data_IF_522080241996
#
_entry.id   IF_522080241996
#
_cell.length_a   1.000
_cell.length_b   1.000
_cell.length_c   1.000
_cell.angle_alpha   90.00
_cell.angle_beta   90.00
_cell.angle_gamma   90.00
#
_symmetry.space_group_name_H-M   'P 1'
#
loop_
_entity.id
_entity.type
_entity.pdbx_description
1 polymer ?
#
# COMPACT_ATOMS: atom_id res chain seq x y z
N UNK A 1 -16.66 -19.20 -7.21
CA UNK A 1 -18.06 -19.03 -6.58
C UNK A 1 -18.35 -17.63 -7.49
N UNK A 2 -18.29 -17.14 -8.64
CA UNK A 2 -19.03 -16.62 -9.47
C UNK A 2 -19.68 -17.86 -10.51
N UNK A 3 -18.90 -18.92 -10.87
CA UNK A 3 -19.67 -19.73 -11.89
C UNK A 3 -21.06 -20.81 -11.00
N UNK A 4 -20.91 -20.60 -9.53
CA UNK A 4 -21.62 -21.31 -8.40
C UNK A 4 -23.34 -19.96 -8.98
N UNK A 5 -22.99 -18.41 -9.07
CA UNK A 5 -23.89 -17.10 -8.86
C UNK A 5 -24.55 -17.82 -10.61
N UNK A 6 -23.62 -17.93 -11.57
CA UNK A 6 -24.25 -17.85 -12.84
C UNK A 6 -25.11 -19.15 -13.13
N UNK A 7 -24.39 -20.09 -13.01
CA UNK A 7 -25.49 -21.40 -12.21
C UNK A 7 -26.91 -21.19 -11.75
N UNK A 8 -26.53 -20.83 -10.74
CA UNK A 8 -27.88 -20.09 -9.64
C UNK A 8 -28.52 -19.28 -11.13
N UNK A 9 -28.44 -18.30 -12.01
CA UNK A 9 -28.85 -17.44 -12.55
C UNK A 9 -29.78 -18.40 -13.39
N UNK A 10 -28.90 -19.20 -14.04
CA UNK A 10 -29.77 -19.84 -15.09
C UNK A 10 -30.70 -21.26 -14.71
N UNK A 11 -30.31 -21.96 -13.46
CA UNK A 11 -31.08 -23.27 -12.83
C UNK A 11 -31.66 -23.00 -11.47
N UNK A 12 -31.69 -22.39 -11.02
CA UNK A 12 -32.02 -21.35 -10.10
C UNK A 12 -33.52 -21.91 -9.86
N UNK A 13 -34.47 -22.41 -10.58
CA UNK A 13 -35.42 -23.28 -10.82
C UNK A 13 -35.57 -24.68 -9.47
N UNK A 14 -34.44 -25.23 -9.57
CA UNK A 14 -34.19 -26.41 -8.68
C UNK A 14 -32.93 -25.81 -7.55
N UNK A 15 -33.60 -24.84 -7.40
CA UNK A 15 -32.79 -24.80 -5.80
C UNK A 15 -34.34 -24.75 -4.60
N UNK A 16 -33.90 -25.05 -3.41
CA UNK A 16 -34.38 -24.77 -2.15
C UNK A 16 -35.68 -23.82 -2.25
N UNK A 17 -36.90 -23.90 -2.05
CA UNK A 17 -38.41 -22.58 -2.28
C UNK A 17 -37.98 -21.48 -1.64
N UNK A 18 -36.88 -21.45 -0.70
CA UNK A 18 -36.53 -20.22 -0.21
C UNK A 18 -35.91 -18.79 -1.30
N UNK A 19 -35.08 -19.63 -1.74
CA UNK A 19 -34.02 -19.11 -2.97
C UNK A 19 -34.51 -20.10 -4.47
N UNK A 20 -35.63 -20.20 -4.72
CA UNK A 20 -36.25 -20.90 -5.65
C UNK A 20 -36.16 -19.45 -6.89
N UNK A 21 -35.85 -19.65 -8.09
CA UNK A 21 -36.00 -18.88 -8.83
C UNK A 21 -35.71 -19.36 -10.34
N UNK A 22 -36.81 -18.86 -10.91
CA UNK A 22 -37.39 -19.24 -12.36
C UNK A 22 -36.31 -19.27 -13.17
N UNK A 23 -35.26 -19.19 -13.40
CA UNK A 23 -34.06 -19.31 -14.29
C UNK A 23 -33.99 -17.67 -15.15
N UNK A 24 -32.93 -17.66 -15.83
CA UNK A 24 -32.99 -16.24 -17.29
C UNK A 24 -32.81 -17.29 -18.30
N UNK A 25 -33.34 -16.74 -19.43
CA UNK A 25 -32.75 -17.08 -20.84
C UNK A 25 -31.26 -16.65 -21.21
N UNK A 26 -30.39 -17.49 -21.88
CA UNK A 26 -29.26 -16.99 -22.33
C UNK A 26 -29.15 -15.65 -22.62
N UNK A 27 -29.93 -15.45 -23.77
CA UNK A 27 -29.92 -13.62 -24.42
C UNK A 27 -30.43 -12.68 -23.08
N UNK A 28 -31.00 -12.70 -22.14
CA UNK A 28 -31.49 -12.38 -20.63
C UNK A 28 -29.98 -12.23 -20.02
N UNK A 29 -29.27 -13.01 -19.82
CA UNK A 29 -28.52 -13.38 -18.76
C UNK A 29 -27.16 -12.41 -19.43
N UNK A 30 -27.05 -12.93 -20.57
CA UNK A 30 -26.07 -12.04 -21.42
C UNK A 30 -26.19 -11.17 -21.48
N UNK A 31 -27.30 -10.28 -21.59
CA UNK A 31 -27.49 -8.71 -21.76
C UNK A 31 -27.42 -8.23 -20.43
N UNK A 32 -27.52 -8.48 -19.53
CA UNK A 32 -27.70 -8.19 -18.02
C UNK A 32 -25.97 -8.09 -17.49
N UNK A 33 -25.49 -9.22 -17.88
CA UNK A 33 -23.34 -9.37 -17.49
C UNK A 33 -22.87 -8.41 -18.37
N UNK A 34 -23.01 -8.19 -19.58
CA UNK A 34 -22.39 -7.62 -20.92
C UNK A 34 -23.16 -6.34 -21.09
N UNK A 35 -24.51 -5.53 -20.91
CA UNK A 35 -24.65 -5.03 -21.73
C UNK A 35 -25.50 -3.83 -20.67
N UNK A 36 -24.97 -4.16 -19.48
CA UNK A 36 -25.82 -3.18 -18.25
C UNK A 36 -24.61 -2.81 -17.15
N UNK A 37 -24.71 -2.05 -16.66
CA UNK A 37 -23.19 -1.41 -15.84
C UNK A 37 -23.98 -2.00 -14.09
N UNK A 38 -24.77 -3.38 -14.40
CA UNK A 38 -24.95 -4.18 -12.85
C UNK A 38 -23.82 -5.64 -13.07
N UNK A 39 -23.54 -5.86 -14.47
CA UNK A 39 -22.63 -6.66 -14.68
C UNK A 39 -21.13 -6.75 -14.72
N UNK A 40 -20.49 -7.42 -15.54
CA UNK A 40 -19.10 -7.32 -15.50
C UNK A 40 -18.24 -5.90 -15.65
N UNK A 41 -19.08 -4.95 -16.77
CA UNK A 41 -18.43 -3.26 -16.94
C UNK A 41 -19.14 -2.42 -15.39
N UNK A 42 -19.94 -3.07 -14.03
CA UNK A 42 -20.23 -2.58 -13.49
C UNK A 42 -19.02 -1.55 -12.90
N UNK A 43 -19.70 -0.90 -11.17
CA UNK A 43 -19.16 -0.16 -10.65
C UNK A 43 -17.78 -0.66 -10.14
N UNK A 44 -17.81 -1.97 -10.02
CA UNK A 44 -16.56 -2.55 -9.31
C UNK A 44 -15.06 -2.52 -10.64
N UNK A 45 -15.32 -2.67 -11.76
CA UNK A 45 -14.91 -2.62 -13.21
C UNK A 45 -14.74 -0.97 -13.40
N UNK A 46 -16.12 -0.47 -13.14
CA UNK A 46 -15.93 1.50 -13.25
C UNK A 46 -14.32 2.09 -12.12
N UNK A 47 -14.62 1.63 -11.17
CA UNK A 47 -13.70 2.37 -10.32
C UNK A 47 -12.20 1.39 -10.21
N UNK A 48 -11.86 0.08 -10.61
CA UNK A 48 -10.73 -0.60 -10.80
C UNK A 48 -10.10 0.50 -12.25
N UNK A 49 -10.61 0.67 -13.19
CA UNK A 49 -9.99 1.48 -14.41
C UNK A 49 -9.65 2.99 -13.70
N UNK A 50 -10.49 3.69 -13.67
CA UNK A 50 -10.71 4.88 -13.09
C UNK A 50 -9.57 5.27 -12.11
N UNK A 51 -9.75 5.03 -10.66
CA UNK A 51 -8.80 5.75 -9.72
C UNK A 51 -7.58 4.78 -9.05
N UNK A 52 -8.73 3.38 -9.35
CA UNK A 52 -7.59 2.33 -8.64
C UNK A 52 -5.80 2.40 -9.19
N UNK A 53 -6.42 1.93 -11.03
CA UNK A 53 -5.40 2.54 -11.70
C UNK A 53 -4.21 3.33 -11.31
N UNK A 54 -4.22 4.61 -10.90
CA UNK A 54 -3.49 5.08 -10.65
C UNK A 54 -3.01 5.19 -9.32
N UNK A 55 -3.32 4.60 -8.40
CA UNK A 55 -2.99 4.32 -7.00
C UNK A 55 -1.67 3.23 -7.42
N UNK A 56 -2.21 2.22 -8.27
CA UNK A 56 -1.40 0.93 -8.26
C UNK A 56 -0.04 1.34 -9.31
N UNK A 57 -0.17 2.05 -10.04
CA UNK A 57 0.59 3.03 -10.61
C UNK A 57 1.72 3.81 -9.74
N UNK A 58 1.02 4.69 -8.86
CA UNK A 58 1.88 5.44 -7.84
C UNK A 58 2.85 4.33 -7.44
N UNK A 59 2.34 3.14 -6.75
CA UNK A 59 3.15 2.59 -5.65
C UNK A 59 3.60 1.44 -6.65
N UNK A 60 3.79 0.76 -8.09
CA UNK A 60 4.56 0.28 -8.49
C UNK A 60 5.95 1.82 -8.91
N UNK A 61 5.65 2.98 -9.45
CA UNK A 61 6.91 3.84 -9.69
C UNK A 61 7.36 3.99 -8.66
N UNK A 62 7.08 4.21 -7.13
CA UNK A 62 7.70 4.12 -5.80
C UNK A 62 8.73 3.18 -5.77
N UNK A 63 7.97 2.29 -5.84
CA UNK A 63 9.11 1.33 -5.74
C UNK A 63 9.81 0.44 -6.58
N UNK A 64 10.25 0.96 -7.88
CA UNK A 64 11.11 0.92 -9.08
C UNK A 64 12.17 1.87 -9.09
N UNK A 65 11.40 3.37 -8.21
CA UNK A 65 12.29 4.15 -7.90
C UNK A 65 13.66 3.85 -6.17
N UNK A 66 13.43 2.51 -5.78
CA UNK A 66 13.97 2.21 -4.77
C UNK A 66 13.28 2.56 -3.67
N UNK A 67 11.99 3.15 -3.10
CA UNK A 67 12.06 3.07 -2.14
C UNK A 67 11.34 1.77 -0.93
N UNK A 68 10.71 0.87 -1.89
CA UNK A 68 11.05 -0.31 -1.51
C UNK A 68 12.06 -1.22 -0.78
N UNK A 69 12.95 -0.84 -0.94
CA UNK A 69 14.71 -0.98 -0.18
C UNK A 69 15.01 -0.73 0.77
N UNK A 70 14.33 0.98 0.57
CA UNK A 70 14.32 1.69 1.84
C UNK A 70 13.96 1.77 2.74
N UNK A 71 12.32 1.29 2.99
CA UNK A 71 11.78 0.76 4.20
C UNK A 71 11.89 0.01 4.67
N UNK A 72 12.52 -1.30 3.64
CA UNK A 72 12.85 -2.73 4.07
C UNK A 72 14.02 -2.30 5.18
N UNK A 73 15.31 -1.62 4.74
CA UNK A 73 16.68 -1.19 5.33
C UNK A 73 16.36 -0.38 6.51
N UNK A 74 15.27 0.35 6.61
CA UNK A 74 15.07 0.99 7.67
C UNK A 74 14.35 0.25 8.88
N UNK A 75 13.46 -0.72 8.68
CA UNK A 75 12.96 -1.57 9.08
C UNK A 75 13.54 -2.14 9.93
N UNK A 76 14.77 -2.89 9.12
CA UNK A 76 16.07 -4.23 9.96
C UNK A 76 16.61 -3.05 10.93
N UNK A 77 17.24 -1.12 10.22
CA UNK A 77 18.30 -0.73 10.88
C UNK A 77 16.94 -0.51 12.89
N UNK A 78 15.98 -0.15 12.59
CA UNK A 78 15.34 -0.05 13.69
C UNK A 78 14.91 -1.23 14.37
N UNK A 79 14.80 -2.45 13.87
CA UNK A 79 14.02 -3.77 14.93
C UNK A 79 14.40 -4.83 14.76
N UNK A 80 15.94 -4.88 13.95
CA UNK A 80 16.71 -6.18 13.72
C UNK A 80 17.20 -6.53 14.83
N UNK A 81 18.06 -5.28 15.86
CA UNK A 81 18.84 -6.26 17.06
C UNK A 81 18.02 -6.31 18.16
N UNK A 82 16.52 -6.56 18.27
CA UNK A 82 15.79 -7.42 19.33
C UNK A 82 15.59 -9.07 18.89
N UNK A 83 14.71 -9.44 19.82
CA UNK A 83 14.61 -10.56 19.93
C UNK A 83 13.70 -11.10 18.97
N UNK A 84 14.47 -11.94 17.84
CA UNK A 84 13.27 -12.22 16.35
C UNK A 84 12.91 -11.13 15.56
N UNK A 85 14.26 -10.15 15.98
CA UNK A 85 14.16 -8.53 15.18
C UNK A 85 13.97 -9.43 13.79
N UNK A 86 14.84 -9.74 12.94
CA UNK A 86 14.41 -10.08 11.31
C UNK A 86 13.00 -9.93 11.29
N UNK A 87 12.70 -11.01 12.01
CA UNK A 87 11.00 -11.17 11.58
C UNK A 87 10.16 -10.03 11.97
N UNK A 88 10.15 -9.18 13.04
CA UNK A 88 9.28 -8.08 13.08
C UNK A 88 9.69 -6.91 12.60
N UNK A 89 10.85 -6.95 11.57
CA UNK A 89 11.38 -5.78 10.95
C UNK A 89 10.67 -6.27 9.47
N UNK A 90 10.66 -7.74 9.18
CA UNK A 90 9.85 -7.75 7.93
C UNK A 90 8.31 -7.94 8.34
N UNK A 91 7.87 -7.83 9.36
CA UNK A 91 6.20 -7.59 9.13
C UNK A 91 5.83 -6.10 9.22
N UNK A 92 7.21 -5.25 9.67
CA UNK A 92 7.02 -3.41 9.79
C UNK A 92 7.39 -3.01 8.46
N UNK A 93 7.90 -3.90 7.76
CA UNK A 93 8.80 -3.43 5.94
C UNK A 93 7.54 -4.09 5.87
N UNK A 94 7.16 -5.05 5.53
CA UNK A 94 5.92 -5.08 4.90
C UNK A 94 4.56 -4.18 5.05
N UNK A 95 4.50 -3.70 6.49
CA UNK A 95 3.61 -3.13 6.15
C UNK A 95 4.13 -1.45 5.56
N UNK A 96 5.55 -1.28 5.43
CA UNK A 96 5.26 0.53 5.18
C UNK A 96 5.42 0.11 3.66
N UNK A 97 5.63 -1.10 3.05
CA UNK A 97 5.36 -1.64 1.42
C UNK A 97 3.74 -1.45 1.14
N UNK A 98 3.44 -2.19 1.91
CA UNK A 98 1.98 -2.31 1.82
C UNK A 98 1.00 -1.02 1.94
N UNK A 99 1.72 0.37 2.56
CA UNK A 99 0.56 1.46 2.56
C UNK A 99 1.03 1.97 0.82
N UNK A 100 2.20 1.45 0.26
CA UNK A 100 2.19 1.71 -0.78
C UNK A 100 2.03 1.18 -2.38
N UNK A 101 2.14 -0.18 -1.71
CA UNK A 101 1.52 -1.25 -2.96
C UNK A 101 0.31 -1.41 -3.04
N UNK A 102 -0.58 -1.59 -2.12
CA UNK A 102 -2.25 -1.86 -1.75
C UNK A 102 -2.31 -3.18 -2.45
N UNK A 103 -1.24 -3.88 -2.80
CA UNK A 103 -1.71 -5.69 -3.04
C UNK A 103 -0.55 -6.49 -2.47
N UNK A 104 -1.22 -7.50 -1.69
CA UNK A 104 -0.47 -8.58 -1.18
C UNK A 104 0.37 -9.54 -1.61
N UNK A 105 0.37 -9.52 -2.79
CA UNK A 105 0.93 -10.59 -4.08
C UNK A 105 1.98 -9.77 -4.10
N UNK A 106 2.35 -8.65 -4.60
CA UNK A 106 3.13 -7.58 -5.19
C UNK A 106 4.39 -7.92 -3.93
N UNK A 107 3.49 -7.22 -2.28
CA UNK A 107 4.18 -6.85 -1.28
C UNK A 107 5.06 -8.34 -1.05
N UNK A 108 4.77 -9.12 -0.76
CA UNK A 108 5.35 -10.59 -1.02
C UNK A 108 6.52 -11.10 -1.73
N UNK A 109 6.17 -10.62 -3.07
CA UNK A 109 7.28 -10.60 -3.60
C UNK A 109 8.37 -10.08 -3.89
N UNK A 110 8.17 -8.43 -3.09
CA UNK A 110 8.85 -7.62 -3.30
C UNK A 110 9.71 -8.03 -1.45
N UNK A 111 9.22 -7.61 -0.84
CA UNK A 111 10.19 -8.19 0.51
C UNK A 111 10.08 -9.66 1.06
N UNK A 112 9.39 -10.61 0.42
CA UNK A 112 9.87 -11.86 0.89
C UNK A 112 10.92 -12.20 -0.05
N UNK A 113 11.23 -11.87 -1.30
CA UNK A 113 12.63 -12.73 -1.44
C UNK A 113 14.11 -12.36 -1.02
N UNK A 114 13.90 -11.16 -0.04
CA UNK A 114 14.94 -10.43 0.98
C UNK A 114 14.49 -11.35 2.54
N UNK A 115 13.37 -11.08 3.12
CA UNK A 115 12.93 -11.27 4.25
C UNK A 115 12.56 -12.57 5.05
N UNK A 116 12.01 -13.51 3.95
CA UNK A 116 12.78 -14.99 4.21
C UNK A 116 13.47 -15.95 4.16
N UNK A 117 14.56 -15.42 3.52
CA UNK A 117 15.89 -15.93 3.64
C UNK A 117 16.63 -15.49 4.68
N UNK A 118 16.27 -14.22 4.99
CA UNK A 118 17.17 -13.63 6.44
C UNK A 118 16.01 -14.33 7.37
N UNK A 119 15.07 -14.59 7.80
CA UNK A 119 14.47 -15.09 8.70
C UNK A 119 14.81 -16.21 8.38
N UNK A 120 14.73 -16.92 8.11
CA UNK A 120 15.69 -18.18 8.08
C UNK A 120 16.57 -18.80 8.58
N UNK A 121 17.72 -17.85 8.40
CA UNK A 121 19.29 -17.54 9.02
C UNK A 121 19.22 -17.49 10.31
N UNK A 122 18.48 -16.63 10.76
CA UNK A 122 18.23 -16.14 12.12
C UNK A 122 17.70 -17.31 13.01
N UNK A 123 16.71 -18.00 12.59
CA UNK A 123 16.67 -20.23 13.03
C UNK A 123 15.09 -20.48 13.24
N UNK A 124 14.56 -19.37 11.99
CA UNK A 124 12.72 -19.46 11.80
C UNK A 124 12.88 -20.64 10.82
N UNK A 125 11.74 -21.39 11.32
CA UNK A 125 11.71 -22.59 10.16
C UNK A 125 11.00 -21.97 8.75
N UNK A 126 11.66 -22.56 7.82
CA UNK A 126 10.80 -22.31 6.38
C UNK A 126 9.91 -21.59 6.47
N UNK A 127 8.74 -22.34 6.97
CA UNK A 127 7.16 -22.42 6.82
C UNK A 127 6.67 -21.13 7.57
N UNK A 128 7.41 -21.32 9.06
CA UNK A 128 6.87 -20.27 10.01
C UNK A 128 7.52 -18.69 9.11
N UNK A 129 8.55 -18.82 8.57
CA UNK A 129 9.00 -17.79 7.80
C UNK A 129 8.34 -17.31 6.65
N UNK A 130 7.87 -18.17 6.22
CA UNK A 130 6.43 -17.93 4.94
C UNK A 130 5.09 -17.64 5.63
N UNK A 131 4.97 -18.11 6.57
CA UNK A 131 3.73 -17.88 7.26
C UNK A 131 3.96 -15.93 7.34
N UNK A 132 4.64 -15.81 8.53
CA UNK A 132 4.94 -14.33 8.55
C UNK A 132 4.84 -13.03 7.24
N UNK A 133 5.42 -13.88 6.61
CA UNK A 133 5.32 -12.88 5.18
C UNK A 133 4.04 -12.67 4.70
N UNK A 134 3.53 -13.92 4.26
CA UNK A 134 1.99 -13.35 3.95
C UNK A 134 1.19 -13.09 4.66
N UNK A 135 1.12 -13.34 5.92
CA UNK A 135 0.31 -12.65 7.38
C UNK A 135 0.54 -11.27 6.55
N UNK A 136 1.91 -10.62 6.98
CA UNK A 136 2.06 -9.19 7.19
C UNK A 136 2.12 -8.85 5.97
N UNK A 137 2.19 -9.28 4.67
CA UNK A 137 1.62 -8.75 3.62
C UNK A 137 0.51 -8.63 3.04
N UNK A 138 -0.22 -9.26 3.58
CA UNK A 138 -1.97 -9.01 3.73
C UNK A 138 -2.50 -8.28 4.64
N UNK A 139 -2.28 -8.35 5.53
CA UNK A 139 -2.21 -6.77 6.56
C UNK A 139 -1.92 -5.49 5.94
N UNK A 140 -0.85 -5.84 4.75
CA UNK A 140 -0.39 -4.20 4.20
C UNK A 140 -1.61 -4.15 3.41
N UNK A 141 -2.68 -4.89 2.76
CA UNK A 141 -4.17 -4.17 2.31
C UNK A 141 -4.48 -3.58 2.80
N UNK A 142 -4.93 -3.26 4.23
CA UNK A 142 -5.53 -2.26 5.30
C UNK A 142 -4.76 -1.25 5.50
N UNK A 143 -3.52 -1.43 5.36
CA UNK A 143 -2.67 -0.17 5.97
C UNK A 143 -2.90 1.08 4.76
N UNK A 144 -3.45 2.37 5.62
CA UNK A 144 -3.48 3.66 5.03
C UNK A 144 -2.16 4.13 3.96
N UNK A 145 -1.83 4.68 3.34
CA UNK A 145 -3.06 5.61 2.41
C UNK A 145 -3.82 5.06 1.02
N UNK A 146 -2.89 4.09 0.91
CA UNK A 146 -3.18 3.32 -0.76
C UNK A 146 -4.55 2.16 -0.10
N UNK A 147 -3.60 1.48 0.77
CA UNK A 147 -4.92 -0.12 0.82
C UNK A 147 -5.26 -0.85 -0.10
N UNK A 148 -5.79 -1.63 -0.38
CA UNK A 148 -5.91 -2.84 -1.45
C UNK A 148 -7.49 -2.43 -2.17
N UNK A 149 -7.54 -3.23 -2.88
CA UNK A 149 -8.96 -3.07 -4.12
C UNK A 149 -9.98 -2.78 -3.44
N UNK A 150 -10.04 -3.42 -2.42
CA UNK A 150 -12.00 -3.49 -1.52
C UNK A 150 -11.74 -2.05 -0.82
N UNK A 151 -10.86 -1.54 -0.09
CA UNK A 151 -10.97 -0.38 0.09
C UNK A 151 -12.08 0.96 -0.64
N UNK A 152 -11.00 0.64 -2.00
CA UNK A 152 -11.79 1.37 -2.84
C UNK A 152 -12.89 1.42 -3.29
N UNK A 153 -13.79 0.39 -3.47
CA UNK A 153 -14.78 -0.37 -3.42
C UNK A 153 -16.05 -0.04 -2.34
N UNK A 154 -15.73 0.49 -1.16
CA UNK A 154 -16.08 0.93 -0.09
C UNK A 154 -16.65 1.90 -0.40
N UNK A 155 -16.06 2.98 -1.04
CA UNK A 155 -16.18 4.44 -1.51
C UNK A 155 -17.89 4.06 -2.20
N UNK A 156 -18.19 3.31 -3.21
CA UNK A 156 -19.11 3.49 -4.22
C UNK A 156 -20.36 2.18 -3.56
N UNK A 157 -19.98 1.37 -3.22
CA UNK A 157 -20.95 0.62 -2.17
C UNK A 157 -21.57 1.00 -0.96
N UNK A 158 -21.00 1.09 -0.17
CA UNK A 158 -20.98 2.32 1.30
C UNK A 158 -21.18 3.72 1.05
N UNK A 159 -20.90 4.28 -0.19
CA UNK A 159 -21.21 6.02 -0.05
C UNK A 159 -20.88 6.42 0.63
N UNK A 160 -19.20 6.42 1.17
CA UNK A 160 -18.88 7.00 1.92
C UNK A 160 -17.77 7.89 1.51
N UNK A 161 -17.07 8.82 1.99
CA UNK A 161 -15.37 9.35 1.50
C UNK A 161 -14.32 8.39 1.83
N UNK A 162 -13.60 8.58 0.65
CA UNK A 162 -12.38 7.94 0.84
C UNK A 162 -11.74 8.14 2.22
N UNK A 163 -11.40 9.39 2.81
CA UNK A 163 -10.95 9.91 4.01
C UNK A 163 -11.65 9.48 5.13
N UNK A 164 -12.85 9.10 5.08
CA UNK A 164 -13.83 7.83 5.64
C UNK A 164 -13.30 6.83 5.85
N UNK A 165 -13.04 6.31 5.36
CA UNK A 165 -12.63 4.74 4.73
C UNK A 165 -11.09 4.81 5.63
N UNK A 166 -10.22 5.57 5.02
CA UNK A 166 -8.59 5.73 5.66
C UNK A 166 -8.98 5.74 7.31
N UNK A 167 -9.82 6.97 7.47
CA UNK A 167 -10.06 6.86 9.59
C UNK A 167 -10.65 5.51 10.08
N UNK A 168 -11.39 5.32 9.20
CA UNK A 168 -11.78 3.88 9.85
C UNK A 168 -11.34 2.57 9.50
N UNK A 169 -10.35 2.53 8.58
CA UNK A 169 -9.22 1.28 8.67
C UNK A 169 -7.90 1.61 9.09
N UNK A 170 -7.86 3.09 9.95
CA UNK A 170 -6.48 3.28 10.21
C UNK A 170 -6.31 2.14 11.88
N UNK A 171 -7.64 2.46 12.59
CA UNK A 171 -6.84 1.51 13.61
C UNK A 171 -7.11 0.03 13.65
N UNK A 172 -7.73 -0.86 13.06
CA UNK A 172 -8.00 -2.33 12.75
C UNK A 172 -6.68 -2.68 12.19
N UNK A 173 -5.70 -1.63 11.00
CA UNK A 173 -4.47 -2.05 10.78
C UNK A 173 -3.61 -1.98 11.42
N UNK A 174 -3.77 -0.62 12.10
CA UNK A 174 -2.19 -0.71 13.50
C UNK A 174 -2.63 -1.92 14.28
N UNK A 175 -3.70 -2.05 14.79
CA UNK A 175 -4.00 -3.57 15.81
C UNK A 175 -3.66 -4.56 15.07
N UNK A 176 -3.82 -5.06 14.06
CA UNK A 176 -3.49 -6.02 13.22
C UNK A 176 -1.77 -6.30 13.31
N UNK A 177 -1.30 -4.87 13.10
CA UNK A 177 0.06 -5.28 13.23
C UNK A 177 0.93 -5.57 14.88
N UNK A 178 0.53 -4.72 15.29
CA UNK A 178 0.70 -5.00 16.57
C UNK A 178 0.34 -6.68 17.02
N UNK A 179 -0.71 -6.99 16.73
CA UNK A 179 -1.11 -8.23 16.91
C UNK A 179 0.04 -8.95 16.25
N UNK A 180 0.42 -8.83 15.28
CA UNK A 180 1.49 -10.02 14.49
C UNK A 180 2.51 -9.98 14.79
N UNK A 181 2.97 -8.60 15.36
CA UNK A 181 4.64 -8.40 15.68
C UNK A 181 4.56 -8.79 16.75
N UNK A 182 3.49 -9.06 18.00
CA UNK A 182 3.42 -9.76 19.36
C UNK A 182 3.80 -11.25 18.86
N UNK A 183 2.55 -11.98 17.85
CA UNK A 183 3.06 -13.16 17.88
C UNK A 183 3.89 -13.58 17.26
N UNK A 184 4.86 -12.92 16.10
CA UNK A 184 6.19 -12.97 15.64
C UNK A 184 6.88 -13.29 17.08
N UNK A 185 6.73 -12.32 18.20
CA UNK A 185 7.54 -11.94 19.79
C UNK A 185 7.83 -13.54 19.99
N UNK A 186 6.10 -13.63 20.21
CA UNK A 186 6.29 -14.96 21.18
C UNK A 186 6.51 -16.22 19.94
N UNK A 187 6.72 -16.17 18.98
CA UNK A 187 7.20 -17.55 18.39
C UNK A 187 8.59 -17.20 18.13
N UNK A 188 9.74 -16.26 18.27
CA UNK A 188 10.56 -16.07 18.62
C UNK A 188 11.15 -16.68 19.99
N UNK A 189 10.25 -15.81 21.06
CA UNK A 189 10.53 -16.90 22.40
C UNK A 189 10.46 -17.81 22.41
N UNK A 190 10.11 -18.87 22.00
CA UNK A 190 9.47 -20.16 21.74
C UNK A 190 10.63 -21.02 20.86
N UNK A 191 10.95 -20.61 19.92
CA UNK A 191 12.44 -20.71 19.27
C UNK A 191 14.36 -20.61 19.95
N UNK A 192 13.93 -19.70 21.37
CA UNK A 192 15.06 -19.17 21.40
C UNK A 192 15.98 -18.25 20.51
N UNK A 193 15.20 -17.54 19.64
CA UNK A 193 16.26 -16.48 18.89
C UNK A 193 16.56 -15.32 19.45
N UNK A 194 17.50 -15.40 19.00
CA UNK A 194 18.25 -14.22 19.26
C UNK A 194 18.36 -12.59 18.37
N UNK A 195 18.28 -11.38 18.73
CA UNK A 195 18.73 -10.71 17.91
C UNK A 195 19.93 -10.64 17.28
N UNK A 196 20.04 -9.68 16.44
CA UNK A 196 21.46 -9.39 15.67
C UNK A 196 22.16 -8.27 16.24
N UNK A 197 23.36 -8.23 16.24
CA UNK A 197 24.20 -7.32 16.69
C UNK A 197 23.99 -6.04 16.85
N UNK A 198 23.88 -5.56 17.27
CA UNK A 198 23.62 -3.81 16.77
C UNK A 198 24.97 -3.00 16.41
N UNK A 199 25.08 -2.62 15.49
CA UNK A 199 26.73 -1.67 15.23
C UNK A 199 27.26 -0.30 16.20
N UNK A 200 26.08 0.05 16.87
CA UNK A 200 25.91 0.68 17.97
C UNK A 200 25.20 0.57 19.23
N UNK A 201 25.67 0.53 20.33
CA UNK A 201 24.90 0.28 21.63
C UNK A 201 24.29 1.45 21.77
N UNK A 202 23.16 1.89 22.01
CA UNK A 202 22.24 3.26 22.47
C UNK A 202 22.10 3.26 23.55
N UNK A 203 22.39 4.01 24.78
CA UNK A 203 21.83 3.69 25.96
C UNK A 203 19.97 3.79 25.97
N UNK A 204 19.40 3.22 26.87
CA UNK A 204 17.85 3.44 26.89
C UNK A 204 17.45 4.80 26.69
N UNK A 205 17.80 5.89 27.67
CA UNK A 205 17.56 7.47 27.58
C UNK A 205 17.44 7.99 25.58
N UNK A 206 18.59 7.78 25.36
CA UNK A 206 19.08 7.84 24.07
C UNK A 206 17.64 7.43 23.11
N UNK A 207 17.60 6.23 23.13
CA UNK A 207 15.83 5.70 22.59
C UNK A 207 14.93 6.41 22.51
N UNK A 208 14.42 6.65 24.24
CA UNK A 208 13.33 7.18 24.49
C UNK A 208 13.28 8.59 23.61
N UNK A 209 14.60 9.48 24.06
CA UNK A 209 14.54 10.84 23.39
C UNK A 209 14.43 10.80 22.13
N UNK A 210 14.98 10.20 21.16
CA UNK A 210 14.78 9.94 19.50
C UNK A 210 13.63 9.32 19.49
N UNK A 211 12.71 8.51 19.93
CA UNK A 211 11.55 8.24 20.04
C UNK A 211 10.42 9.34 19.79
N UNK A 212 10.53 10.26 21.30
CA UNK A 212 9.91 11.39 21.37
C UNK A 212 10.28 12.38 20.52
N UNK A 213 11.33 12.99 19.85
CA UNK A 213 12.21 13.71 18.66
C UNK A 213 11.35 13.26 17.42
N UNK A 214 11.14 11.95 16.89
CA UNK A 214 10.73 11.57 15.92
C UNK A 214 9.15 12.30 16.26
N UNK A 215 8.45 11.39 17.16
CA UNK A 215 6.63 11.93 17.54
C UNK A 215 6.85 13.48 16.90
N UNK A 216 7.12 14.20 17.75
CA UNK A 216 7.29 15.39 18.01
C UNK A 216 7.47 16.00 16.32
N UNK A 217 8.98 15.96 15.55
CA UNK A 217 9.36 16.08 14.30
C UNK A 217 8.08 15.72 13.47
N UNK A 218 7.45 15.04 13.29
CA UNK A 218 6.46 14.13 12.46
C UNK A 218 4.75 15.00 12.63
N UNK A 219 4.67 15.42 14.24
CA UNK A 219 3.57 16.32 14.21
C UNK A 219 3.63 17.86 13.87
N UNK A 220 5.06 18.69 14.26
CA UNK A 220 5.54 19.57 13.64
C UNK A 220 5.35 19.46 12.16
N UNK A 221 6.34 18.46 11.45
CA UNK A 221 5.78 18.91 10.18
C UNK A 221 4.34 18.61 9.85
N UNK A 222 3.41 17.69 10.10
CA UNK A 222 2.45 17.74 9.57
C UNK A 222 1.48 18.87 10.03
N UNK A 223 2.10 19.88 11.20
CA UNK A 223 1.30 20.88 11.28
C UNK A 223 1.95 22.59 10.27
N UNK A 224 3.28 22.39 10.24
CA UNK A 224 3.63 22.96 8.74
C UNK A 224 2.92 23.01 7.64
N UNK A 225 2.81 21.38 7.15
CA UNK A 225 2.18 21.32 6.35
C UNK A 225 0.72 21.63 6.20
N UNK A 226 -0.12 21.45 7.26
CA UNK A 226 -1.80 21.27 7.05
C UNK A 226 -1.46 23.13 7.15
N UNK A 227 -1.11 24.31 8.41
CA UNK A 227 -1.44 25.15 8.26
C UNK A 227 -0.50 26.11 7.46
N UNK A 228 0.77 25.99 7.15
CA UNK A 228 1.71 26.16 6.10
C UNK A 228 0.74 26.39 4.82
N UNK A 229 0.39 25.44 3.89
CA UNK A 229 -0.20 25.67 2.78
C UNK A 229 -1.52 26.32 2.95
N UNK A 230 -2.56 25.34 3.99
CA UNK A 230 -3.88 26.60 4.72
C UNK A 230 -3.29 27.90 4.07
N UNK A 231 -2.53 28.55 4.88
CA UNK A 231 -1.70 30.10 4.97
C UNK A 231 -1.82 30.80 3.32
N UNK A 232 -0.68 29.95 2.97
CA UNK A 232 -0.41 29.88 1.02
C UNK A 232 -1.74 29.75 0.57
N UNK A 233 -3.03 29.10 0.44
CA UNK A 233 -4.11 29.17 -0.07
C UNK A 233 -4.79 30.28 0.10
N UNK A 234 -4.60 30.67 1.25
CA UNK A 234 -5.71 31.93 1.77
C UNK A 234 -5.23 33.37 0.80
N UNK A 235 -3.61 33.52 0.94
CA UNK A 235 -3.00 34.88 0.38
C UNK A 235 -2.72 34.64 -0.81
N UNK A 236 -2.68 33.41 -1.36
CA UNK A 236 -1.94 33.40 -2.61
C UNK A 236 -3.28 33.01 -3.83
N UNK A 237 -3.85 32.78 -3.46
CA UNK A 237 -5.72 32.25 -4.22
C UNK A 237 -5.12 31.72 -5.27
N UNK A 238 -5.32 32.25 -6.67
CA UNK A 238 -5.15 31.35 -7.66
C UNK A 238 -3.97 30.68 -7.87
N UNK A 239 -3.15 31.10 -7.05
CA UNK A 239 -1.49 31.09 -7.29
C UNK A 239 -1.22 29.79 -6.35
N UNK A 240 -1.64 29.46 -5.68
CA UNK A 240 -1.60 28.47 -4.75
C UNK A 240 -1.20 26.96 -4.81
N UNK A 241 -1.59 26.67 -6.03
CA UNK A 241 -0.72 25.51 -6.69
C UNK A 241 0.59 25.82 -7.28
N UNK A 242 1.03 26.58 -7.81
CA UNK A 242 2.14 27.01 -8.31
C UNK A 242 3.05 27.43 -7.20
N UNK A 243 2.93 28.03 -6.64
CA UNK A 243 3.63 28.30 -5.02
C UNK A 243 3.93 26.81 -4.63
N UNK A 244 2.66 25.87 -4.83
CA UNK A 244 3.20 24.73 -3.77
C UNK A 244 3.72 24.09 -4.76
N UNK A 245 3.44 23.64 -5.98
CA UNK A 245 4.82 23.07 -6.49
C UNK A 245 5.68 23.52 -6.88
N UNK A 246 6.53 24.59 -6.65
CA UNK A 246 7.72 25.53 -6.70
C UNK A 246 8.75 24.60 -5.33
N UNK A 247 7.12 24.73 -4.03
CA UNK A 247 8.14 24.39 -2.23
C UNK A 247 7.96 23.45 -2.50
N UNK A 248 7.50 21.94 -3.31
CA UNK A 248 7.93 20.87 -3.40
C UNK A 248 9.23 20.56 -4.08
N UNK A 249 9.26 20.89 -5.25
CA UNK A 249 10.46 21.36 -6.33
C UNK A 249 11.68 21.73 -5.09
N UNK A 250 11.65 22.81 -4.24
CA UNK A 250 12.97 22.99 -3.77
C UNK A 250 13.17 22.26 -2.58
N UNK A 251 11.83 21.50 -1.64
CA UNK A 251 12.09 20.58 -0.86
C UNK A 251 12.76 19.07 -1.42
N UNK A 252 12.07 18.95 -2.69
CA UNK A 252 13.18 18.00 -2.97
C UNK A 252 14.01 17.87 -3.61
N UNK A 253 15.04 19.15 -3.98
CA UNK A 253 16.26 19.41 -4.67
C UNK A 253 16.97 19.59 -2.91
N UNK A 254 16.57 20.07 -1.97
CA UNK A 254 17.12 20.14 -0.67
C UNK A 254 17.31 18.38 -0.28
N UNK A 255 16.39 17.93 0.00
CA UNK A 255 16.18 16.14 0.48
C UNK A 255 17.28 15.16 -0.74
N UNK A 256 17.13 15.47 -1.71
CA UNK A 256 18.46 15.07 -2.45
C UNK A 256 19.74 15.15 -2.03
N UNK A 257 20.19 16.70 -2.11
CA UNK A 257 21.31 17.31 -1.73
C UNK A 257 21.90 16.88 -0.60
N UNK A 258 20.58 16.78 0.56
CA UNK A 258 20.95 15.85 2.23
C UNK A 258 21.26 14.43 1.86
N UNK A 259 20.41 14.05 1.03
CA UNK A 259 21.01 12.32 0.86
C UNK A 259 21.62 11.66 0.48
N UNK A 260 22.98 12.79 -0.71
CA UNK A 260 24.00 12.33 -1.06
C UNK A 260 25.27 12.36 0.00
N UNK A 261 24.85 13.08 1.52
CA UNK A 261 26.34 12.61 2.08
C UNK A 261 26.23 11.25 2.82
N UNK A 262 24.74 10.51 2.52
CA UNK A 262 24.80 9.12 3.04
C UNK A 262 24.87 8.11 1.78
N UNK A 263 25.37 6.94 2.46
CA UNK A 263 25.79 5.83 1.11
C UNK A 263 24.47 5.72 0.54
N UNK A 264 24.30 5.40 -0.94
CA UNK A 264 22.93 5.21 -1.43
C UNK A 264 23.09 3.59 -0.80
N UNK A 265 21.40 3.13 -0.60
CA UNK A 265 21.13 2.01 -0.51
C UNK A 265 21.16 1.18 -1.37
N UNK A 266 22.14 0.50 -1.79
CA UNK A 266 22.11 -0.55 -2.74
C UNK A 266 21.01 -1.73 -2.85
N UNK A 267 20.80 -1.98 -4.11
CA UNK A 267 19.34 -2.49 -4.39
C UNK A 267 20.33 -4.19 -4.07
N UNK A 268 20.32 -5.19 -2.85
CA UNK A 268 21.05 -6.07 -2.77
C UNK A 268 20.89 -7.13 -4.06
N UNK A 269 21.95 -7.69 -4.14
CA UNK A 269 22.35 -8.43 -5.30
C UNK A 269 21.80 -9.51 -4.17
N UNK A 270 21.35 -10.79 -4.70
CA UNK A 270 20.45 -11.36 -3.53
C UNK A 270 21.91 -12.66 -2.96
N UNK A 271 23.06 -12.17 -2.83
CA UNK A 271 23.97 -12.68 -2.71
C UNK A 271 24.88 -12.26 -1.34
N UNK A 272 24.24 -10.83 -1.09
CA UNK A 272 24.88 -10.40 -0.10
C UNK A 272 24.64 -10.93 1.32
N UNK A 273 25.97 -11.95 2.10
CA UNK A 273 25.49 -12.09 3.59
C UNK A 273 25.27 -10.61 4.13
N UNK A 274 24.23 -10.30 4.71
CA UNK A 274 24.08 -9.28 5.61
C UNK A 274 24.15 -9.83 7.21
N UNK A 275 25.64 -9.82 7.42
CA UNK A 275 26.10 -9.97 8.66
C UNK A 275 25.94 -9.10 9.75
N UNK A 276 25.63 -7.69 9.13
CA UNK A 276 25.86 -6.88 9.60
C UNK A 276 24.44 -5.94 9.43
N UNK A 277 23.79 -5.23 10.87
CA UNK A 277 22.59 -4.43 10.37
C UNK A 277 23.43 -3.00 10.32
N UNK A 278 22.15 -2.61 9.24
CA UNK A 278 22.77 -1.23 8.40
C UNK A 278 22.73 -0.05 9.83
N UNK A 279 23.16 0.92 9.90
CA UNK A 279 23.09 2.00 10.43
C UNK A 279 22.11 2.66 10.83
N UNK A 280 21.33 3.17 11.64
CA UNK A 280 19.50 3.41 11.41
C UNK A 280 19.54 5.19 11.45
N UNK A 281 20.74 6.12 11.72
CA UNK A 281 20.61 7.00 11.10
C UNK A 281 20.92 7.64 9.47
N UNK A 282 22.04 7.12 9.04
CA UNK A 282 22.48 7.14 7.96
C UNK A 282 21.48 6.61 7.32
N UNK A 283 20.55 5.15 7.32
CA UNK A 283 19.39 4.58 6.46
C UNK A 283 18.66 5.89 6.72
N UNK A 284 18.13 5.91 7.51
CA UNK A 284 17.01 7.16 7.30
C UNK A 284 17.13 8.17 6.74
N UNK A 285 18.26 8.63 6.80
CA UNK A 285 18.30 10.10 6.06
C UNK A 285 19.25 9.92 4.62
N UNK A 286 19.38 8.75 4.16
CA UNK A 286 19.32 8.17 2.92
C UNK A 286 17.95 8.25 1.74
N UNK A 287 17.35 8.14 2.28
CA UNK A 287 16.14 8.26 1.74
C UNK A 287 15.33 8.84 1.66
N UNK A 288 14.77 9.63 2.63
CA UNK A 288 13.78 10.88 2.87
C UNK A 288 12.85 11.18 1.63
N UNK A 289 13.57 11.41 0.46
CA UNK A 289 12.99 11.92 -0.50
C UNK A 289 11.82 11.06 -1.20
N UNK A 290 11.79 9.82 -0.94
CA UNK A 290 10.84 8.84 -1.11
C UNK A 290 9.55 9.10 -0.16
N UNK A 291 9.60 9.75 0.76
CA UNK A 291 8.63 10.05 1.26
C UNK A 291 7.56 11.35 0.87
N UNK A 292 8.37 12.09 0.21
CA UNK A 292 7.81 13.35 -0.73
C UNK A 292 6.13 13.23 -1.23
N UNK A 293 6.55 12.09 -2.76
CA UNK A 293 5.18 11.50 -3.25
C UNK A 293 3.92 11.09 -1.79
N UNK A 294 4.13 10.46 -1.21
CA UNK A 294 3.36 10.11 -0.13
C UNK A 294 2.72 11.05 1.05
N UNK A 295 3.95 12.17 1.44
CA UNK A 295 3.01 13.39 1.82
C UNK A 295 2.72 14.44 0.74
N UNK A 296 2.65 14.36 -0.26
CA UNK A 296 1.99 14.98 -1.67
C UNK A 296 0.49 14.72 -1.43
N UNK A 297 0.67 13.08 -1.64
CA UNK A 297 -0.26 12.45 -1.63
C UNK A 297 -1.55 12.58 -0.65
N UNK A 298 -1.05 12.41 0.59
CA UNK A 298 -1.70 12.74 1.95
C UNK A 298 -1.94 14.29 2.11
N UNK A 299 -1.77 15.03 1.51
CA UNK A 299 -1.48 16.96 1.54
C UNK A 299 -2.88 17.06 0.19
N UNK A 300 -3.17 16.65 -0.88
CA UNK A 300 -3.98 16.41 -1.78
C UNK A 300 -5.49 15.97 -0.83
N UNK A 301 -5.22 14.66 -0.57
CA UNK A 301 -6.58 14.11 0.20
C UNK A 301 -7.33 15.29 1.07
N UNK A 302 -6.10 15.45 1.59
CA UNK A 302 -6.70 16.12 3.51
C UNK A 302 -7.05 17.44 3.51
N UNK A 303 -6.14 17.76 2.84
CA UNK A 303 -5.87 19.57 2.79
C UNK A 303 -6.88 20.14 1.76
N UNK A 304 -6.46 19.39 0.63
CA UNK A 304 -7.00 20.35 -0.56
C UNK A 304 -8.30 19.59 -0.82
N UNK A 305 -8.75 18.24 -0.40
CA UNK A 305 -10.01 17.70 -0.64
C UNK A 305 -10.30 17.20 -2.03
N UNK A 306 -9.06 17.04 -2.44
CA UNK A 306 -9.16 16.45 -4.27
C UNK A 306 -9.35 15.05 -3.96
N UNK A 307 -10.26 14.59 -5.09
CA UNK A 307 -11.17 13.43 -5.29
C UNK A 307 -9.77 12.20 -5.31
N UNK A 308 -10.11 11.46 -5.04
CA UNK A 308 -9.08 10.24 -4.59
C UNK A 308 -8.31 10.15 -6.14
N UNK A 309 -9.22 9.57 -7.01
CA UNK A 309 -8.12 9.69 -8.76
C UNK A 309 -7.19 11.34 -9.04
N UNK A 310 -7.63 12.17 -8.90
CA UNK A 310 -6.71 13.49 -8.66
C UNK A 310 -5.75 13.51 -7.54
N UNK A 311 -6.24 13.05 -6.75
CA UNK A 311 -4.96 12.93 -5.46
C UNK A 311 -3.65 12.35 -5.78
N UNK A 312 -4.30 11.00 -6.55
CA UNK A 312 -3.39 10.25 -7.12
C UNK A 312 -2.54 10.49 -8.47
N UNK A 313 -2.99 10.98 -9.26
CA UNK A 313 -2.95 12.05 -10.24
C UNK A 313 -1.70 12.61 -10.07
N UNK A 314 -1.42 13.71 -8.88
CA UNK A 314 -0.70 14.56 -8.87
C UNK A 314 0.42 13.76 -8.22
N UNK A 315 -0.07 13.21 -6.91
CA UNK A 315 1.15 12.18 -6.40
C UNK A 315 2.31 10.64 -7.39
N UNK A 316 1.22 10.50 -8.50
CA UNK A 316 2.30 9.93 -9.87
C UNK A 316 2.95 10.81 -10.55
N UNK A 317 2.08 12.35 -10.89
CA UNK A 317 2.98 12.66 -11.96
C UNK A 317 4.17 13.26 -11.02
N UNK A 318 3.96 13.78 -9.49
CA UNK A 318 5.52 13.71 -8.75
C UNK A 318 6.54 12.61 -9.24
N UNK A 319 5.94 11.89 -9.12
CA UNK A 319 6.67 9.86 -8.48
C UNK A 319 7.49 9.99 -10.21
N UNK A 320 6.72 10.11 -11.43
CA UNK A 320 7.23 10.41 -12.73
C UNK A 320 8.91 11.16 -12.66
N UNK A 321 8.32 12.25 -12.13
CA UNK A 321 9.35 13.28 -12.46
C UNK A 321 10.40 13.04 -11.02
N UNK A 322 10.38 12.50 -10.03
CA UNK A 322 11.25 11.76 -9.36
C UNK A 322 12.03 10.65 -9.48
N UNK A 323 11.40 10.17 -10.06
CA UNK A 323 12.28 8.88 -10.39
C UNK A 323 13.31 9.09 -11.89
N UNK A 324 12.53 9.87 -12.93
CA UNK A 324 13.16 10.26 -13.82
C UNK A 324 14.92 11.02 -13.78
N UNK A 325 14.34 11.96 -12.71
CA UNK A 325 15.72 12.74 -12.02
C UNK A 325 16.62 12.76 -10.76
N UNK A 326 16.28 11.71 -9.93
CA UNK A 326 16.49 11.44 -8.69
C UNK A 326 18.12 11.02 -9.10
N UNK A 327 18.16 10.18 -9.99
CA UNK A 327 19.84 9.57 -9.86
C UNK A 327 20.57 10.67 -11.21
N UNK A 328 20.09 11.35 -11.96
CA UNK A 328 21.08 12.37 -12.53
C UNK A 328 21.41 13.73 -12.01
N UNK A 329 20.51 14.14 -10.76
CA UNK A 329 20.65 14.68 -9.67
C UNK A 329 22.01 14.26 -8.76
N UNK A 330 21.64 13.18 -8.08
CA UNK A 330 22.59 12.37 -7.46
C UNK A 330 24.20 12.63 -8.13
N UNK A 331 24.30 12.11 -9.09
CA UNK A 331 25.16 12.34 -10.06
C UNK A 331 25.92 13.58 -10.20
N UNK A 332 24.97 14.63 -10.39
CA UNK A 332 25.37 15.88 -10.55
C UNK A 332 25.64 16.76 -9.27
N UNK A 333 25.18 16.22 -8.07
CA UNK A 333 25.63 17.06 -6.74
C UNK A 333 27.06 16.23 -6.22
N UNK A 334 27.26 14.89 -6.89
CA UNK A 334 28.64 14.49 -5.96
C UNK A 334 29.57 14.92 -7.47
N UNK A 335 29.20 15.07 -8.70
CA UNK A 335 30.19 15.66 -9.54
C UNK A 335 30.65 14.93 -10.27
N UNK A 336 29.85 13.80 -10.50
CA UNK A 336 30.19 12.20 -11.48
C UNK A 336 30.24 12.69 -12.63
N UNK A 337 30.74 12.26 -13.57
CA UNK A 337 31.18 12.69 -15.36
C UNK A 337 29.69 11.47 -15.88
N UNK A 338 28.95 10.46 -15.35
CA UNK A 338 28.08 9.72 -16.18
C UNK A 338 26.70 10.21 -15.86
N UNK A 339 26.42 11.64 -16.20
CA UNK A 339 25.15 12.47 -16.19
C UNK A 339 24.00 11.02 -17.03
N UNK A 340 24.21 11.52 -18.34
CA UNK A 340 23.87 11.16 -19.57
C UNK A 340 23.38 9.51 -19.30
N UNK A 341 24.11 8.95 -19.01
CA UNK A 341 24.04 7.25 -18.59
C UNK A 341 22.82 7.11 -17.56
N UNK A 342 23.43 7.98 -16.09
CA UNK A 342 22.20 7.63 -15.05
C UNK A 342 21.00 8.23 -15.55
N UNK A 343 20.55 9.48 -16.19
CA UNK A 343 19.09 9.68 -16.66
C UNK A 343 18.30 8.71 -17.39
N UNK A 344 19.26 7.90 -18.33
CA UNK A 344 18.91 6.96 -19.09
C UNK A 344 18.69 5.40 -18.54
N UNK A 345 19.10 5.40 -17.25
CA UNK A 345 18.82 4.79 -16.49
C UNK A 345 17.72 5.02 -15.29
N UNK A 346 17.35 5.72 -15.35
CA UNK A 346 16.10 6.57 -14.86
C UNK A 346 14.91 6.49 -15.72
N UNK A 347 15.07 7.14 -16.75
CA UNK A 347 13.86 6.70 -17.85
C UNK A 347 13.82 5.23 -17.95
N UNK A 348 15.07 4.25 -18.02
CA UNK A 348 14.09 2.75 -18.40
C UNK A 348 13.44 2.41 -16.74
N UNK A 349 13.79 2.69 -15.90
CA UNK A 349 13.12 2.87 -14.48
C UNK A 349 11.92 2.84 -14.37
N UNK A 350 11.14 4.55 -15.14
CA UNK A 350 10.23 4.51 -15.20
C UNK A 350 9.22 3.79 -16.33
N UNK A 351 10.10 3.37 -17.32
CA UNK A 351 9.43 2.49 -18.41
C UNK A 351 9.17 1.35 -17.81
N UNK A 352 10.02 0.72 -16.75
CA UNK A 352 9.71 -0.61 -15.59
C UNK A 352 8.70 -1.24 -14.87
N UNK A 353 8.84 0.69 -14.22
CA UNK A 353 7.60 0.86 -13.34
C UNK A 353 5.93 0.77 -13.82
N UNK A 354 6.58 1.88 -15.16
CA UNK A 354 4.63 1.80 -15.97
C UNK A 354 4.35 0.34 -16.30
N UNK A 355 5.51 -0.59 -17.03
CA UNK A 355 5.12 -1.48 -16.99
C UNK A 355 4.55 -2.37 -15.80
N UNK A 356 5.59 -2.18 -14.48
CA UNK A 356 5.26 -3.10 -13.78
C UNK A 356 3.68 -2.77 -13.10
N UNK A 357 3.26 -1.63 -12.89
CA UNK A 357 1.88 -1.07 -12.81
C UNK A 357 0.91 -1.88 -13.18
N UNK A 358 0.94 -1.49 -14.82
CA UNK A 358 -0.11 -2.06 -15.74
C UNK A 358 -0.38 -3.97 -15.39
N UNK A 359 0.81 -4.39 -15.36
CA UNK A 359 0.61 -6.05 -14.92
C UNK A 359 -0.56 -6.01 -13.73
N UNK A 360 0.20 -5.58 -12.90
CA UNK A 360 -0.33 -5.45 -11.19
C UNK A 360 -1.43 -5.39 -11.51
N UNK A 361 -2.02 -4.24 -12.58
CA UNK A 361 -3.78 -4.41 -12.49
C UNK A 361 -4.39 -5.23 -12.95
N UNK A 362 -4.17 -6.25 -13.96
CA UNK A 362 -4.46 -7.19 -14.74
C UNK A 362 -5.47 -8.64 -13.56
N UNK A 363 -4.67 -8.36 -12.55
CA UNK A 363 -5.46 -9.15 -11.43
C UNK A 363 -6.73 -8.71 -10.38
N UNK A 364 -6.39 -7.05 -10.56
CA UNK A 364 -7.63 -6.22 -10.09
C UNK A 364 -8.44 -5.82 -11.02
N UNK A 365 -8.24 -6.16 -12.16
CA UNK A 365 -9.82 -5.68 -13.37
C UNK A 365 -10.19 -7.52 -13.33
N UNK A 366 -9.28 -8.24 -13.52
CA UNK A 366 -10.50 -9.33 -13.59
C UNK A 366 -10.53 -9.81 -11.84
N UNK A 367 -10.45 -9.48 -11.15
CA UNK A 367 -11.05 -9.82 -9.59
C UNK A 367 -12.40 -8.78 -9.66
N UNK A 368 -12.16 -7.66 -10.30
CA UNK A 368 -13.17 -6.82 -10.06
C UNK A 368 -14.36 -7.15 -11.14
N UNK A 369 -13.81 -7.17 -12.12
CA UNK A 369 -14.77 -7.82 -13.23
C UNK A 369 -15.58 -9.17 -13.08
N UNK A 370 -15.24 -9.85 -12.24
CA UNK A 370 -15.57 -11.00 -11.65
C UNK A 370 -16.56 -11.19 -10.20
N UNK A 371 -16.31 -9.79 -9.77
CA UNK A 371 -16.86 -9.30 -8.62
C UNK A 371 -18.54 -8.83 -9.00
N UNK A 372 -18.52 -8.34 -10.95
CA UNK A 372 -19.31 -7.86 -11.32
C UNK A 372 -20.37 -8.42 -11.53
N UNK A 373 -19.62 -9.96 -12.09
CA UNK A 373 -20.80 -11.17 -12.34
C UNK A 373 -21.26 -11.66 -11.22
N UNK A 374 -20.73 -11.67 -9.84
CA UNK A 374 -21.45 -12.09 -8.69
C UNK A 374 -22.69 -10.85 -8.50
N UNK A 375 -22.33 -9.45 -8.62
CA UNK A 375 -23.21 -8.63 -7.96
C UNK A 375 -24.28 -8.59 -9.38
N UNK A 376 -23.92 -9.03 -10.54
CA UNK A 376 -25.15 -8.88 -11.74
C UNK A 376 -25.80 -10.19 -11.47
N UNK A 377 -25.37 -11.43 -11.47
CA UNK A 377 -26.55 -12.59 -10.71
C UNK A 377 -27.22 -12.32 -9.76
N UNK A 378 -26.65 -11.75 -8.37
CA UNK A 378 -27.51 -10.81 -7.24
C UNK A 378 -28.52 -10.44 -7.70
N UNK A 379 -28.49 -9.10 -8.72
CA UNK A 379 -29.22 -7.98 -9.06
C UNK A 379 -30.71 -8.49 -10.04
N UNK A 380 -29.91 -9.55 -10.80
CA UNK A 380 -31.29 -10.39 -11.97
C UNK A 380 -31.89 -11.77 -11.05
N UNK A 381 -31.65 -12.18 -10.20
CA UNK A 381 -32.25 -13.06 -9.21
C UNK A 381 -33.01 -12.71 -8.32
N UNK A 382 -32.30 -11.24 -7.49
CA UNK A 382 -33.00 -10.77 -6.20
C UNK A 382 -32.88 -11.02 -5.17
N UNK A 383 -31.89 -12.55 -5.26
CA UNK A 383 -31.65 -13.37 -4.29
C UNK A 383 -30.94 -12.52 -3.14
N UNK A 384 -30.67 -11.38 -2.78
CA UNK A 384 -30.13 -10.32 -2.19
C UNK A 384 -31.52 -9.76 -1.24
N UNK A 385 -32.45 -9.65 -1.74
CA UNK A 385 -33.38 -9.02 -0.95
C UNK A 385 -33.86 -10.33 -0.26
N UNK A 386 -34.31 -11.66 -1.08
CA UNK A 386 -34.57 -12.94 -0.18
C UNK A 386 -33.78 -13.12 1.01
N UNK A 387 -32.60 -13.00 1.06
CA UNK A 387 -32.02 -12.89 1.80
C UNK A 387 -32.00 -12.02 3.16
N UNK A 388 -32.01 -10.98 2.66
CA UNK A 388 -32.24 -9.89 4.00
C UNK A 388 -33.32 -10.63 4.27
N UNK A 389 -34.96 -10.61 3.64
CA UNK A 389 -35.64 -10.53 4.34
C UNK A 389 -35.59 -11.58 5.16
N UNK A 390 -35.27 -12.89 5.22
CA UNK A 390 -34.93 -14.12 5.52
C UNK A 390 -34.06 -13.60 7.40
N UNK A 391 -33.12 -13.29 7.00
CA UNK A 391 -32.15 -12.63 8.10
C UNK A 391 -33.24 -12.13 9.17
N UNK A 392 -33.95 -10.93 8.69
CA UNK A 392 -34.62 -10.55 10.05
C UNK A 392 -35.55 -10.86 10.29
N UNK A 393 -36.02 -11.82 9.58
CA UNK A 393 -37.45 -12.56 9.85
C UNK A 393 -36.85 -13.48 10.67
N UNK A 394 -35.81 -14.27 10.68
CA UNK A 394 -35.54 -14.81 11.71
C UNK A 394 -34.89 -14.15 12.80
N UNK A 395 -34.00 -13.40 12.86
CA UNK A 395 -33.82 -12.06 13.99
C UNK A 395 -34.61 -11.61 15.14
N UNK A 396 -36.31 -11.66 14.40
CA UNK A 396 -37.69 -11.59 15.18
C UNK A 396 -37.58 -12.75 16.01
N UNK A 397 -37.76 -13.83 15.73
CA UNK A 397 -37.62 -14.88 15.96
C UNK A 397 -37.26 -15.40 17.43
N UNK A 398 -35.87 -15.05 17.42
CA UNK A 398 -35.04 -15.45 18.06
C UNK A 398 -34.57 -14.71 19.54
N UNK A 399 -35.44 -13.37 19.76
CA UNK A 399 -35.61 -12.19 20.16
C UNK A 399 -36.98 -12.73 21.67
N UNK A 400 -37.74 -13.62 21.17
CA UNK A 400 -39.07 -14.28 22.04
C UNK A 400 -38.51 -16.00 22.33
N UNK A 401 -37.32 -16.62 22.62
CA UNK A 401 -36.93 -17.16 23.39
C UNK A 401 -35.85 -16.63 24.73
#
# INVERSE_FOLDING_TARGET
IAMLFLTYVFFGEHAPDIIAWKGASFNKAMSHMWLSQEGVFGIGLGVSSGFIFLFVLFGALLEKAGAGNYFTKVAFALLGHYRGGPAKAAVVSSGMNGMISGSSIANVVITGTFTIPLMKRVGFKAEKAGAVEVAASTNGQLMPPIMGAAAFLMIEYVGISYLEVIKHAFLPAVISYIALVYIVHLEAMKADLKGLKPRRVTTLFSKIVTFFMVIIGLIVLSGIIYYGFGWVKTVAGSASPWIAGVVILLVYIGLIRYSIRYPDLEIDDHHIELIELPETGPTVKSGLHYLLPVVVLIWCLIVERFSPGLAAFWATMIMVFIISTQRPLKVYFRNQENQKEEFLKGLKNLVDGLIFGARNMIGIGIATATAGIIVGSVTLTGIGLVTVSYTHLRAHETVHY
#
